data_IF_956067388502
#
_entry.id   IF_956067388502
#
_cell.length_a   1.000
_cell.length_b   1.000
_cell.length_c   1.000
_cell.angle_alpha   90.00
_cell.angle_beta   90.00
_cell.angle_gamma   90.00
#
_symmetry.space_group_name_H-M   'P 1'
#
loop_
_entity.id
_entity.type
_entity.pdbx_description
1 polymer ?
#
# COMPACT_ATOMS: atom_id res chain seq x y z
N UNK A 1 1.52 5.97 1.64
CA UNK A 1 1.32 4.90 1.25
C UNK A 1 0.61 4.06 2.25
N UNK A 2 -0.07 3.43 1.83
CA UNK A 2 -1.16 2.38 2.20
C UNK A 2 -0.49 1.39 3.31
N UNK A 3 -0.67 1.21 4.89
CA UNK A 3 -0.55 0.51 5.82
C UNK A 3 -1.76 -0.74 5.89
N UNK A 4 -2.62 -0.83 5.17
CA UNK A 4 -3.55 -1.43 5.44
C UNK A 4 -3.16 -3.53 5.42
N UNK A 5 -3.65 -4.00 6.25
CA UNK A 5 -3.65 -5.40 6.55
C UNK A 5 -4.84 -5.71 5.20
N UNK A 6 -4.41 -6.97 5.35
CA UNK A 6 -4.89 -7.80 4.25
C UNK A 6 -6.94 -8.37 4.60
N UNK A 7 -6.78 -7.87 5.94
CA UNK A 7 -8.31 -8.00 6.46
C UNK A 7 -8.97 -6.42 5.96
N UNK A 8 -8.17 -5.72 6.29
CA UNK A 8 -8.94 -4.16 5.76
C UNK A 8 -9.15 -3.99 4.37
N UNK A 9 -8.18 -4.94 3.86
CA UNK A 9 -8.02 -4.53 1.90
C UNK A 9 -9.66 -5.37 1.98
N UNK A 10 -9.50 -6.63 2.50
CA UNK A 10 -11.32 -7.93 2.12
C UNK A 10 -12.02 -6.90 2.17
N UNK A 11 -12.72 -6.10 3.53
CA UNK A 11 -13.53 -5.23 3.63
C UNK A 11 -14.37 -4.21 2.67
N UNK A 12 -13.27 -3.87 1.98
CA UNK A 12 -13.49 -2.59 0.86
C UNK A 12 -14.78 -4.05 -0.05
N UNK A 13 -14.87 -3.18 -0.96
CA UNK A 13 -15.98 -3.65 -2.04
C UNK A 13 -14.97 -4.43 -3.32
N UNK A 14 -15.58 -5.49 -3.30
CA UNK A 14 -14.35 -6.64 -3.76
C UNK A 14 -13.21 -6.93 -3.34
N UNK A 15 -12.73 -6.65 -2.42
CA UNK A 15 -11.70 -6.78 -1.94
C UNK A 15 -11.63 -8.49 -1.30
N UNK A 16 -12.47 -9.32 -1.10
CA UNK A 16 -12.80 -10.18 -0.87
C UNK A 16 -12.27 -11.56 -1.83
N UNK A 17 -12.34 -10.65 -2.95
CA UNK A 17 -11.48 -11.57 -4.18
C UNK A 17 -9.90 -11.75 -4.28
N UNK A 18 -9.43 -10.50 -4.10
CA UNK A 18 -8.10 -10.20 -4.01
C UNK A 18 -7.35 -10.19 -2.90
N UNK A 19 -7.91 -10.65 -1.47
CA UNK A 19 -7.12 -10.24 0.10
C UNK A 19 -7.02 -11.94 0.24
N UNK A 20 -5.71 -12.89 0.79
CA UNK A 20 -5.87 -13.95 1.00
C UNK A 20 -6.21 -14.07 2.68
N UNK A 21 -6.96 -15.00 3.16
CA UNK A 21 -7.15 -15.43 4.36
C UNK A 21 -5.88 -15.88 5.52
N UNK A 22 -5.58 -14.73 6.00
CA UNK A 22 -4.51 -15.07 7.15
C UNK A 22 -4.49 -15.26 8.66
N UNK A 23 -3.56 -16.02 8.94
CA UNK A 23 -4.29 -16.81 10.32
C UNK A 23 -3.65 -15.22 11.48
N UNK A 24 -2.93 -14.64 10.89
CA UNK A 24 -2.54 -13.14 11.54
C UNK A 24 -2.40 -11.93 10.45
N UNK A 25 -3.17 -11.35 10.34
CA UNK A 25 -3.53 -9.79 9.16
C UNK A 25 -2.35 -9.14 10.65
N UNK A 26 -1.85 -8.93 11.36
CA UNK A 26 -1.26 -8.29 11.63
C UNK A 26 0.76 -8.16 11.37
N UNK A 27 0.79 -9.91 11.22
CA UNK A 27 2.39 -10.01 10.51
C UNK A 27 2.51 -10.58 9.10
N UNK A 28 0.99 -10.58 8.63
CA UNK A 28 0.75 -11.02 7.07
C UNK A 28 1.29 -10.12 6.35
N UNK A 29 0.75 -10.00 5.03
CA UNK A 29 1.07 -9.36 3.70
C UNK A 29 1.03 -7.73 3.70
N UNK A 30 1.64 -7.28 4.61
CA UNK A 30 1.31 -5.32 4.90
C UNK A 30 2.45 -4.62 4.36
N UNK A 31 2.61 -3.39 4.15
CA UNK A 31 3.39 -2.09 4.07
C UNK A 31 4.55 -2.58 3.30
N UNK A 32 6.21 -2.19 3.42
CA UNK A 32 6.51 -2.63 2.04
C UNK A 32 6.51 -4.09 1.72
N UNK A 33 6.20 -5.04 1.96
CA UNK A 33 6.55 -6.29 1.61
C UNK A 33 5.27 -6.41 0.69
N UNK A 34 4.32 -5.62 0.58
CA UNK A 34 2.93 -5.36 -0.29
C UNK A 34 3.02 -4.99 -1.39
N UNK A 35 4.49 -3.44 -1.31
CA UNK A 35 4.62 -2.41 -2.29
C UNK A 35 5.47 -3.23 -3.65
N UNK A 36 6.23 -4.73 -3.57
CA UNK A 36 7.15 -4.84 -4.39
C UNK A 36 6.53 -6.22 -4.73
N UNK A 37 5.75 -6.56 -4.44
CA UNK A 37 5.18 -8.15 -4.63
C UNK A 37 4.29 -7.45 -5.82
N UNK A 38 4.31 -9.11 -6.80
CA UNK A 38 3.55 -8.29 -8.68
C UNK A 38 2.36 -8.26 -8.46
N UNK A 39 1.60 -8.85 -7.97
CA UNK A 39 -0.02 -8.68 -7.16
C UNK A 39 -0.26 -7.57 -7.21
N UNK A 40 0.37 -6.70 -6.42
CA UNK A 40 0.01 -5.42 -5.49
C UNK A 40 0.74 -4.30 -6.38
N UNK A 41 1.73 -4.30 -7.02
CA UNK A 41 2.57 -3.72 -7.60
C UNK A 41 1.90 -2.34 -8.66
N UNK A 42 0.83 -3.05 -9.59
CA UNK A 42 -0.56 -1.66 -10.58
C UNK A 42 -0.76 -1.20 -9.37
N UNK A 43 -1.09 -1.54 -8.22
CA UNK A 43 -1.93 -0.53 -7.46
C UNK A 43 -1.16 0.59 -6.58
N UNK A 44 0.01 0.03 -5.77
CA UNK A 44 1.07 0.98 -5.20
C UNK A 44 1.38 2.06 -6.48
N UNK A 45 1.80 2.03 -7.69
CA UNK A 45 2.02 3.02 -8.97
C UNK A 45 0.94 3.75 -8.90
N UNK A 46 -0.42 3.40 -8.84
CA UNK A 46 -1.12 4.89 -8.71
C UNK A 46 -1.27 5.44 -7.17
N UNK A 47 -0.85 5.36 -5.77
CA UNK A 47 -0.48 5.54 -4.65
C UNK A 47 0.99 7.10 -4.97
N UNK A 48 2.08 6.45 -5.94
CA UNK A 48 3.14 7.33 -6.46
C UNK A 48 2.44 8.27 -7.47
N UNK A 49 1.52 7.94 -8.18
CA UNK A 49 1.24 9.15 -8.82
C UNK A 49 0.35 10.19 -8.53
N UNK A 50 -0.30 9.75 -7.10
CA UNK A 50 -1.27 10.90 -6.28
C UNK A 50 -0.36 11.02 -5.43
N UNK A 51 1.15 10.88 -5.18
CA UNK A 51 1.87 11.57 -4.36
C UNK A 51 2.49 12.65 -5.50
N UNK A 52 3.34 12.14 -6.45
CA UNK A 52 3.80 12.94 -7.96
C UNK A 52 2.90 14.33 -8.25
N UNK A 53 1.65 14.26 -8.05
CA UNK A 53 0.60 14.83 -8.49
C UNK A 53 0.54 15.96 -7.49
N UNK A 54 0.56 15.44 -6.45
CA UNK A 54 0.41 16.34 -4.80
C UNK A 54 2.08 17.32 -5.19
N UNK A 55 3.20 16.61 -5.16
CA UNK A 55 4.78 17.88 -5.03
C UNK A 55 4.84 18.38 -6.78
N UNK A 56 4.09 17.91 -7.44
CA UNK A 56 4.32 18.56 -8.67
C UNK A 56 3.52 19.49 -9.61
N UNK A 57 2.50 19.19 -9.01
CA UNK A 57 0.87 20.37 -10.13
C UNK A 57 0.51 20.78 -8.76
N UNK A 58 0.58 20.58 -8.09
CA UNK A 58 -0.32 20.93 -6.79
C UNK A 58 0.48 21.90 -5.95
N UNK A 59 2.49 21.55 -5.91
CA UNK A 59 3.20 22.42 -5.69
C UNK A 59 3.81 21.95 -3.81
N UNK A 60 3.02 21.32 -3.33
CA UNK A 60 2.95 21.12 -2.20
C UNK A 60 4.47 20.18 -1.42
N UNK A 61 6.00 20.48 -1.95
CA UNK A 61 7.13 20.34 -1.88
C UNK A 61 7.25 19.56 -0.36
N UNK A 62 7.08 20.58 0.29
CA UNK A 62 6.84 19.82 2.18
C UNK A 62 5.88 18.43 2.16
N UNK A 63 5.87 17.74 1.47
CA UNK A 63 4.96 16.37 1.39
C UNK A 63 6.60 15.41 1.49
N UNK A 64 6.42 14.80 2.49
CA UNK A 64 7.54 13.76 2.76
C UNK A 64 6.88 11.89 2.81
N UNK A 65 7.25 11.24 2.26
CA UNK A 65 6.94 9.72 2.25
C UNK A 65 7.31 9.01 3.21
N UNK A 66 6.33 8.42 3.76
CA UNK A 66 7.33 7.03 4.89
C UNK A 66 6.55 5.62 4.11
N UNK A 67 7.69 5.01 4.27
CA UNK A 67 7.54 3.41 4.47
C UNK A 67 7.13 2.49 5.32
N UNK A 68 5.86 1.85 5.82
CA UNK A 68 5.86 1.15 6.49
C UNK A 68 6.70 -0.39 6.46
N UNK A 69 6.76 -0.47 7.83
CA UNK A 69 7.08 -1.83 7.49
C UNK A 69 8.18 -2.62 6.93
N UNK A 70 9.22 -1.85 6.59
CA UNK A 70 9.92 -2.50 5.76
C UNK A 70 10.85 -3.71 6.88
N UNK A 71 10.91 -4.89 6.64
CA UNK A 71 11.76 -5.94 7.19
C UNK A 71 12.69 -6.35 6.76
N UNK A 72 13.50 -5.81 5.72
CA UNK A 72 14.94 -5.84 5.36
C UNK A 72 15.31 -4.92 4.82
N UNK A 73 16.60 -4.86 4.48
CA UNK A 73 17.42 -3.90 3.75
C UNK A 73 17.37 -3.61 2.45
#
# INVERSE_FOLDING_TARGET
LSDFKSSEYRDLKGGDKYEPHESSALLGWRGASRYYDPKYTPAFKLELEAIKKVRNEFGFKNLQVMIPFCRTV
#
